data_IF_131178591445
#
_entry.id   IF_131178591445
#
_cell.length_a   1.000
_cell.length_b   1.000
_cell.length_c   1.000
_cell.angle_alpha   90.00
_cell.angle_beta   90.00
_cell.angle_gamma   90.00
#
_symmetry.space_group_name_H-M   'P 1'
#
loop_
_entity.id
_entity.type
_entity.pdbx_description
1 polymer ?
#
# COMPACT_ATOMS: atom_id res chain seq x y z
N UNK A 1 25.13 16.48 17.58
CA UNK A 1 23.44 16.45 17.39
C UNK A 1 22.91 15.22 17.30
N UNK A 2 21.76 15.29 17.89
CA UNK A 2 21.56 13.82 18.77
C UNK A 2 20.29 13.10 17.71
N UNK A 3 20.39 11.96 17.52
CA UNK A 3 19.67 10.94 16.64
C UNK A 3 18.34 11.07 16.93
N UNK A 4 17.79 12.14 16.13
CA UNK A 4 15.76 11.88 16.09
C UNK A 4 16.03 10.35 15.21
N UNK A 5 15.32 9.53 15.92
CA UNK A 5 15.46 8.23 15.10
C UNK A 5 14.15 8.64 13.69
N UNK A 6 15.01 8.77 12.84
CA UNK A 6 13.77 8.97 11.92
C UNK A 6 12.80 8.13 11.77
N UNK A 7 11.64 8.35 11.65
CA UNK A 7 10.38 7.55 11.45
C UNK A 7 10.23 6.81 9.70
N UNK A 8 9.72 5.40 9.85
CA UNK A 8 9.15 4.96 8.74
C UNK A 8 8.42 5.98 7.66
N UNK A 9 9.21 5.90 6.37
CA UNK A 9 8.27 6.79 5.17
C UNK A 9 6.80 5.92 5.39
N UNK A 10 6.87 4.81 5.02
CA UNK A 10 5.35 4.47 5.25
C UNK A 10 4.81 5.02 6.46
N UNK A 11 5.26 5.02 7.77
CA UNK A 11 4.72 5.83 9.09
C UNK A 11 4.19 7.40 8.35
N UNK A 12 5.42 8.05 8.36
CA UNK A 12 5.18 9.54 7.82
C UNK A 12 4.24 9.88 6.79
N UNK A 13 3.90 8.89 5.79
CA UNK A 13 2.44 8.55 4.74
C UNK A 13 1.27 8.14 5.68
N UNK A 14 1.63 7.61 6.67
CA UNK A 14 0.02 7.03 7.34
C UNK A 14 -0.29 7.59 8.72
N UNK A 15 0.49 8.67 9.13
CA UNK A 15 0.81 9.04 10.62
C UNK A 15 0.75 10.89 10.65
N UNK A 16 1.59 10.97 9.86
CA UNK A 16 1.42 12.41 9.40
C UNK A 16 -0.27 13.09 9.37
N UNK A 17 -0.31 14.21 10.60
CA UNK A 17 -2.23 14.24 10.55
C UNK A 17 -2.89 14.84 9.41
N UNK A 18 -3.20 13.70 8.37
CA UNK A 18 -3.78 13.39 7.64
C UNK A 18 -3.88 14.62 6.11
N UNK A 19 -3.23 15.46 6.09
CA UNK A 19 -2.98 16.30 5.03
C UNK A 19 -2.44 16.96 4.35
N UNK A 20 -1.42 15.29 4.00
CA UNK A 20 -0.67 15.11 2.64
C UNK A 20 -1.10 13.95 1.94
N UNK A 21 -1.24 12.45 2.89
CA UNK A 21 -1.78 11.87 1.91
C UNK A 21 -3.39 11.05 2.39
N UNK A 22 -4.44 11.91 1.95
CA UNK A 22 -5.70 11.35 2.41
C UNK A 22 -6.09 9.84 2.08
N UNK A 23 -6.49 9.14 2.72
CA UNK A 23 -7.34 8.01 2.19
C UNK A 23 -6.40 6.75 2.04
N UNK A 24 -4.83 6.80 2.64
CA UNK A 24 -3.71 5.93 2.62
C UNK A 24 -4.08 5.02 3.48
N UNK A 25 -4.93 3.81 4.10
CA UNK A 25 -4.92 2.95 4.42
C UNK A 25 -4.12 2.09 4.37
N UNK A 26 -3.77 0.73 5.06
CA UNK A 26 -2.52 0.14 5.55
C UNK A 26 -2.32 -0.56 3.89
N UNK A 27 -3.96 -1.23 2.69
CA UNK A 27 -4.22 -1.94 1.64
C UNK A 27 -3.27 -1.31 1.11
N UNK A 28 -3.25 0.35 0.73
CA UNK A 28 -3.24 1.54 -0.29
C UNK A 28 -1.62 1.39 -0.10
N UNK A 29 -1.02 1.32 1.27
CA UNK A 29 0.33 1.73 1.49
C UNK A 29 1.22 0.28 1.13
N UNK A 30 0.62 -0.25 1.40
CA UNK A 30 1.32 -1.76 1.17
C UNK A 30 1.27 -1.74 -0.41
N UNK A 31 0.24 -1.57 -1.49
CA UNK A 31 0.33 -1.21 -2.79
C UNK A 31 1.07 -0.36 -3.71
N UNK A 32 0.93 1.03 -2.76
CA UNK A 32 1.76 2.17 -4.04
C UNK A 32 3.55 1.50 -3.24
N UNK A 33 3.87 1.34 -2.43
CA UNK A 33 4.97 0.95 -1.92
C UNK A 33 5.64 -0.68 -3.11
N UNK A 34 4.48 -1.43 -3.13
CA UNK A 34 5.01 -2.48 -4.32
C UNK A 34 5.26 -1.72 -5.35
N UNK A 35 4.25 -1.01 -6.00
CA UNK A 35 4.52 -0.62 -7.35
C UNK A 35 5.44 0.30 -7.36
N UNK A 36 5.72 0.86 -6.50
CA UNK A 36 6.80 2.08 -6.55
C UNK A 36 8.28 1.44 -6.20
N UNK A 37 8.11 0.32 -6.14
CA UNK A 37 9.48 -0.64 -5.80
C UNK A 37 10.04 -0.40 -4.82
N UNK A 38 9.67 0.62 -3.65
CA UNK A 38 10.28 1.09 -2.61
C UNK A 38 10.02 -0.13 -1.62
N UNK A 39 10.98 -0.15 -0.63
CA UNK A 39 11.42 -0.90 0.68
C UNK A 39 10.18 -0.23 1.83
N UNK A 40 9.11 -0.64 2.31
CA UNK A 40 8.33 -0.47 3.29
C UNK A 40 9.03 -0.20 4.32
N UNK A 41 10.10 -0.71 4.51
CA UNK A 41 10.94 -0.08 6.06
C UNK A 41 11.61 0.87 6.06
N UNK A 42 11.78 1.78 4.70
CA UNK A 42 13.03 2.76 4.56
C UNK A 42 12.42 3.69 5.61
N UNK A 43 13.64 4.71 5.67
CA UNK A 43 13.12 5.78 6.77
C UNK A 43 12.86 6.32 5.83
N UNK A 44 12.09 7.65 6.45
CA UNK A 44 11.52 8.93 5.79
C UNK A 44 12.93 9.79 5.31
N UNK A 45 13.63 9.75 5.83
CA UNK A 45 15.03 10.61 5.66
C UNK A 45 15.69 10.27 4.07
N UNK A 46 15.92 8.88 4.10
CA UNK A 46 16.74 7.92 2.91
C UNK A 46 15.56 7.91 1.66
N UNK A 47 13.94 7.79 1.92
CA UNK A 47 12.90 7.87 1.35
C UNK A 47 12.99 9.64 0.67
N UNK A 48 13.23 10.82 1.59
CA UNK A 48 13.21 11.89 0.60
C UNK A 48 14.66 12.39 0.40
N UNK A 49 15.61 11.32 0.74
CA UNK A 49 16.90 11.91 -0.14
C UNK A 49 16.96 11.36 -1.61
N UNK A 50 16.43 10.98 -1.72
CA UNK A 50 16.24 9.98 -3.26
C UNK A 50 15.19 10.68 -4.32
N UNK A 51 15.44 11.06 -5.24
CA UNK A 51 14.31 11.55 -6.13
C UNK A 51 13.64 10.71 -6.53
N UNK A 52 14.50 9.86 -6.96
CA UNK A 52 13.58 8.32 -7.83
C UNK A 52 12.76 7.91 -7.19
N UNK A 53 12.97 7.74 -5.97
CA UNK A 53 11.80 7.13 -5.01
C UNK A 53 10.89 7.76 -4.73
N UNK A 54 11.15 9.36 -4.92
CA UNK A 54 10.21 10.37 -4.10
C UNK A 54 8.93 10.26 -6.10
N UNK A 55 10.07 10.35 -6.82
CA UNK A 55 9.34 10.45 -7.87
C UNK A 55 8.25 8.88 -8.37
N UNK A 56 9.24 7.87 -8.14
CA UNK A 56 8.32 6.81 -7.99
C UNK A 56 7.01 6.27 -7.59
N UNK A 57 6.74 7.33 -6.04
CA UNK A 57 6.17 7.30 -5.25
C UNK A 57 5.12 7.88 -6.07
N UNK A 58 5.12 9.36 -6.72
CA UNK A 58 4.37 10.18 -6.97
C UNK A 58 3.48 9.39 -7.98
N UNK A 59 4.44 8.92 -9.06
CA UNK A 59 3.54 8.01 -10.15
C UNK A 59 2.85 6.96 -9.63
N UNK A 60 3.29 6.30 -8.80
CA UNK A 60 2.74 5.36 -7.89
C UNK A 60 1.33 5.45 -7.49
N UNK A 61 1.21 6.55 -6.90
CA UNK A 61 0.23 6.98 -5.98
C UNK A 61 -1.04 7.83 -7.17
N UNK A 62 -0.17 8.11 -8.18
CA UNK A 62 -1.03 9.03 -9.21
C UNK A 62 -1.73 7.42 -10.34
N UNK A 63 -0.77 6.42 -10.77
CA UNK A 63 -1.39 4.96 -11.42
C UNK A 63 -2.54 4.28 -10.01
N UNK A 64 -2.53 4.16 -8.70
CA UNK A 64 -2.68 3.63 -8.49
C UNK A 64 -4.07 4.15 -8.10
N UNK A 65 -4.39 5.88 -8.13
CA UNK A 65 -5.59 6.41 -8.33
C UNK A 65 -6.63 6.29 -9.50
N UNK A 66 -5.68 6.14 -10.52
CA UNK A 66 -6.37 6.01 -11.92
C UNK A 66 -6.89 4.62 -12.16
N UNK A 67 -6.15 3.50 -11.65
CA UNK A 67 -6.81 2.14 -12.02
C UNK A 67 -7.74 1.87 -10.73
N UNK A 68 -7.66 2.62 -10.05
CA UNK A 68 -9.20 2.75 -8.70
C UNK A 68 -9.90 3.54 -9.46
N UNK A 69 -9.60 4.38 -10.17
CA UNK A 69 -11.37 5.12 -10.53
C UNK A 69 -11.57 4.05 -11.52
N UNK A 70 -10.75 3.53 -12.50
CA UNK A 70 -11.34 3.02 -14.29
C UNK A 70 -11.68 1.32 -13.49
N UNK A 71 -11.02 0.88 -12.77
CA UNK A 71 -11.16 -0.99 -12.67
C UNK A 71 -11.94 -0.94 -11.17
N UNK A 72 -11.47 -0.59 -9.83
CA UNK A 72 -11.68 -1.12 -8.40
C UNK A 72 -13.18 -0.24 -8.89
N UNK A 73 -13.44 1.03 -9.20
CA UNK A 73 -15.11 1.75 -8.59
C UNK A 73 -15.64 0.97 -9.92
N UNK A 74 -15.54 0.99 -10.84
CA UNK A 74 -16.50 0.29 -11.85
C UNK A 74 -16.57 -0.82 -11.55
N UNK A 75 -15.86 -2.23 -11.33
CA UNK A 75 -15.98 -3.88 -11.34
C UNK A 75 -16.24 -4.43 -10.56
N UNK A 76 -16.11 -3.19 -8.88
CA UNK A 76 -16.02 -4.14 -8.06
C UNK A 76 -16.41 -3.01 -6.48
N UNK A 77 -16.46 -1.96 -6.39
CA UNK A 77 -17.23 -1.09 -5.70
C UNK A 77 -18.51 -0.58 -6.00
N UNK A 78 -19.25 0.14 -7.29
CA UNK A 78 -20.18 0.65 -7.92
C UNK A 78 -21.21 -0.85 -7.78
N UNK A 79 -20.73 -1.93 -8.21
CA UNK A 79 -21.56 -3.30 -8.18
C UNK A 79 -21.86 -3.33 -6.75
N UNK A 80 -21.37 -2.98 -5.48
CA UNK A 80 -21.16 -3.45 -3.83
C UNK A 80 -22.10 -2.22 -3.18
N UNK A 81 -22.52 -1.02 -4.14
CA UNK A 81 -23.70 -0.78 -3.95
C UNK A 81 -25.04 -0.52 -4.11
N UNK A 82 -25.68 -0.39 -2.61
CA UNK A 82 -27.18 -1.01 -3.16
C UNK A 82 -27.71 0.59 -2.28
N UNK A 83 -28.47 1.31 -2.97
CA UNK A 83 -28.82 2.91 -2.25
C UNK A 83 -28.12 3.79 -1.64
N UNK A 84 -26.80 3.57 -2.37
CA UNK A 84 -25.72 3.98 -2.14
C UNK A 84 -24.75 3.78 -0.31
N UNK A 85 -25.41 3.03 -0.41
CA UNK A 85 -24.69 1.87 1.45
C UNK A 85 -23.97 0.81 0.33
N UNK A 86 -22.70 1.01 0.81
CA UNK A 86 -21.45 -0.59 0.72
C UNK A 86 -21.78 -1.88 1.26
N UNK A 87 -21.97 -2.81 0.56
CA UNK A 87 -23.22 -3.97 1.16
C UNK A 87 -22.72 -4.95 0.06
N UNK A 88 -20.92 -4.85 0.15
CA UNK A 88 -20.73 -6.36 -0.59
C UNK A 88 -20.89 -7.40 -0.31
N UNK A 89 -20.98 -8.80 -1.33
CA UNK A 89 -21.33 -10.07 -1.14
C UNK A 89 -20.03 -10.90 -0.56
N UNK A 90 -20.14 -11.90 0.25
CA UNK A 90 -18.66 -12.65 0.23
C UNK A 90 -17.72 -13.09 -1.29
N UNK A 91 -18.23 -12.84 -2.10
CA UNK A 91 -17.95 -12.97 -3.90
C UNK A 91 -16.96 -11.89 -4.45
N UNK A 92 -17.63 -10.50 -3.66
CA UNK A 92 -17.13 -8.94 -4.65
C UNK A 92 -16.11 -9.09 -3.23
N UNK A 93 -16.55 -9.22 -1.91
CA UNK A 93 -14.74 -9.16 -1.49
C UNK A 93 -13.67 -9.91 -1.81
N UNK A 94 -13.86 -11.07 -1.69
CA UNK A 94 -13.15 -12.56 -2.29
C UNK A 94 -11.93 -11.86 -3.92
N UNK A 95 -13.17 -10.92 -4.49
CA UNK A 95 -12.32 -10.83 -5.83
C UNK A 95 -11.95 -8.98 -5.61
N UNK A 96 -11.94 -8.20 -4.46
CA UNK A 96 -10.98 -7.02 -4.00
C UNK A 96 -9.96 -7.68 -3.57
N UNK A 97 -9.64 -9.08 -2.91
CA UNK A 97 -8.86 -9.66 -2.66
C UNK A 97 -7.37 -10.19 -3.62
N UNK A 98 -8.06 -10.07 -5.30
CA UNK A 98 -7.32 -9.97 -6.64
C UNK A 98 -6.58 -8.87 -6.53
N UNK A 99 -7.08 -7.38 -6.17
CA UNK A 99 -6.94 -6.08 -6.56
C UNK A 99 -5.45 -5.57 -5.27
N UNK A 100 -5.31 -6.55 -4.24
CA UNK A 100 -4.36 -6.08 -3.49
C UNK A 100 -2.82 -7.04 -3.50
N UNK A 101 -2.05 -6.34 -4.15
CA UNK A 101 -0.84 -6.89 -4.49
C UNK A 101 -0.33 -7.72 -3.94
N UNK A 102 0.30 -7.48 -2.84
CA UNK A 102 0.75 -8.55 -1.42
C UNK A 102 0.45 -8.13 -0.37
N UNK A 103 -0.58 -7.11 0.27
CA UNK A 103 -1.46 -7.61 1.36
C UNK A 103 -2.10 -8.53 1.29
N UNK A 104 -1.76 -9.52 2.74
CA UNK A 104 -2.86 -10.84 3.33
C UNK A 104 -2.77 -12.13 2.04
N UNK A 105 -1.74 -11.81 1.27
CA UNK A 105 -1.08 -13.17 0.28
C UNK A 105 -0.65 -14.04 0.68
N UNK A 106 -0.56 -15.39 0.21
CA UNK A 106 1.03 -16.44 0.65
C UNK A 106 1.85 -16.27 -0.51
N UNK A 107 1.29 -15.97 -1.16
CA UNK A 107 2.34 -15.86 -2.75
C UNK A 107 1.54 -14.60 -3.90
N UNK A 108 2.36 -13.85 -4.47
CA UNK A 108 1.72 -13.13 -5.73
C UNK A 108 2.57 -13.10 -6.68
N UNK A 109 2.18 -12.87 -7.97
CA UNK A 109 2.57 -13.71 -9.42
C UNK A 109 3.17 -11.95 -9.41
N UNK A 110 4.43 -12.26 -10.20
CA UNK A 110 5.55 -10.76 -10.08
C UNK A 110 5.92 -11.16 -11.48
N UNK A 111 6.27 -9.83 -12.08
CA UNK A 111 7.26 -9.93 -14.01
C UNK A 111 8.61 -10.62 -13.26
N UNK A 112 9.40 -11.43 -14.63
CA UNK A 112 10.07 -11.77 -14.24
C UNK A 112 11.32 -11.01 -14.28
N UNK A 113 11.58 -9.60 -13.95
CA UNK A 113 12.30 -8.86 -13.85
C UNK A 113 12.49 -8.61 -12.41
N UNK A 114 11.37 -8.75 -12.28
CA UNK A 114 11.08 -8.13 -10.44
C UNK A 114 11.54 -8.94 -10.12
N UNK A 115 11.24 -10.70 -10.29
CA UNK A 115 11.33 -11.90 -9.35
C UNK A 115 13.41 -12.44 -9.58
N UNK A 116 13.59 -12.15 -10.50
CA UNK A 116 15.41 -11.24 -10.66
C UNK A 116 15.66 -10.63 -9.32
N UNK A 117 15.23 -9.09 -9.37
CA UNK A 117 15.58 -8.27 -8.33
C UNK A 117 15.47 -8.34 -6.84
N UNK A 118 14.60 -9.29 -6.81
CA UNK A 118 13.53 -9.79 -5.18
C UNK A 118 14.94 -11.00 -5.37
N UNK A 119 15.92 -11.49 -6.00
CA UNK A 119 16.99 -12.67 -5.69
C UNK A 119 17.96 -11.86 -5.29
N UNK A 120 18.62 -10.91 -6.00
CA UNK A 120 19.34 -10.21 -5.82
C UNK A 120 19.24 -9.20 -4.60
N UNK A 121 17.97 -8.90 -4.34
CA UNK A 121 18.24 -8.01 -3.21
C UNK A 121 18.05 -8.98 -1.80
N UNK A 122 17.65 -10.20 -1.79
CA UNK A 122 17.58 -11.01 -0.46
C UNK A 122 19.35 -11.52 -0.95
N UNK A 123 19.99 -12.00 -1.59
CA UNK A 123 21.02 -12.44 -1.82
C UNK A 123 22.12 -11.35 -0.77
N UNK A 124 21.73 -9.99 -1.18
CA UNK A 124 22.64 -8.92 -0.57
C UNK A 124 21.65 -8.49 1.48
N UNK A 125 22.02 -8.99 1.92
CA UNK A 125 21.27 -9.20 3.35
C UNK A 125 21.54 -8.69 4.51
N UNK A 126 22.59 -7.81 4.11
CA UNK A 126 23.13 -7.14 4.89
C UNK A 126 23.11 -5.54 4.84
N UNK A 127 22.33 -5.64 3.48
CA UNK A 127 21.83 -3.95 3.30
C UNK A 127 20.55 -4.32 2.02
N UNK A 128 20.43 -4.80 1.74
CA UNK A 128 19.49 -4.83 0.56
C UNK A 128 19.97 -3.89 -0.52
N UNK A 129 20.79 -4.44 -1.47
CA UNK A 129 21.57 -3.55 -2.70
C UNK A 129 20.40 -3.38 -3.31
N UNK A 130 19.56 -1.76 -3.52
CA UNK A 130 18.91 -1.59 -4.59
C UNK A 130 17.41 -2.01 -4.23
N UNK A 131 16.85 -0.98 -5.25
CA UNK A 131 15.14 -1.25 -5.16
C UNK A 131 14.28 -1.99 -5.86
N UNK A 132 13.11 -2.71 -5.78
CA UNK A 132 12.83 -4.10 -6.87
C UNK A 132 11.69 -3.10 -7.21
N UNK A 133 12.33 -2.81 -8.45
CA UNK A 133 11.09 -1.50 -8.75
C UNK A 133 11.32 -2.48 -10.16
N UNK A 134 10.12 -2.42 -10.93
CA UNK A 134 9.23 -2.76 -12.50
C UNK A 134 8.19 -1.78 -13.28
N UNK A 135 8.74 -1.10 -13.66
CA UNK A 135 8.47 -0.09 -14.22
C UNK A 135 6.77 -0.20 -15.20
N UNK A 136 6.79 -1.33 -15.26
CA UNK A 136 5.56 -2.17 -16.14
C UNK A 136 4.25 -1.75 -15.01
N UNK A 137 4.25 -1.60 -13.75
CA UNK A 137 3.60 -0.97 -12.91
C UNK A 137 3.19 0.38 -12.95
N UNK A 138 3.83 1.29 -13.41
CA UNK A 138 3.62 2.62 -13.47
C UNK A 138 3.33 3.07 -15.04
N UNK A 139 3.14 2.43 -15.99
CA UNK A 139 3.12 2.47 -17.78
C UNK A 139 2.41 3.49 -17.69
N UNK A 140 1.25 3.58 -16.92
CA UNK A 140 0.09 4.68 -17.80
C UNK A 140 1.01 6.17 -16.94
N UNK A 141 1.02 6.35 -15.64
CA UNK A 141 1.62 7.46 -14.89
C UNK A 141 3.06 8.00 -15.56
N UNK A 142 3.86 6.75 -16.59
CA UNK A 142 5.03 7.38 -17.33
C UNK A 142 4.92 7.79 -18.65
N UNK A 143 3.85 7.49 -18.97
CA UNK A 143 3.11 7.98 -20.71
C UNK A 143 2.42 9.54 -20.37
N UNK A 144 1.73 9.50 -19.56
CA UNK A 144 0.72 10.90 -18.92
C UNK A 144 1.72 12.10 -18.18
N UNK A 145 2.81 11.59 -17.23
CA UNK A 145 3.71 12.35 -16.59
C UNK A 145 5.14 11.88 -17.02
N UNK A 146 5.49 12.01 -18.58
CA UNK A 146 6.83 11.68 -19.13
C UNK A 146 8.01 12.60 -18.39
N UNK A 147 7.41 13.72 -17.62
CA UNK A 147 8.59 14.38 -17.36
C UNK A 147 9.27 14.42 -15.60
N UNK A 148 8.33 12.87 -15.24
CA UNK A 148 9.04 12.49 -14.22
C UNK A 148 9.87 11.17 -14.43
N UNK A 149 9.95 10.65 -15.69
CA UNK A 149 10.89 9.80 -16.30
C UNK A 149 12.10 9.81 -15.56
N UNK A 150 12.75 10.94 -15.93
CA UNK A 150 14.34 11.37 -15.65
C UNK A 150 14.99 11.08 -14.56
N UNK A 151 13.91 11.55 -13.28
CA UNK A 151 14.32 11.90 -12.00
C UNK A 151 13.76 9.97 -11.42
N UNK A 152 13.36 8.99 -12.35
CA UNK A 152 13.25 7.91 -11.90
C UNK A 152 14.75 7.16 -12.00
N UNK A 153 14.88 7.25 -13.88
CA UNK A 153 15.90 6.43 -14.21
C UNK A 153 16.74 7.16 -14.38
N UNK A 154 17.18 8.66 -14.09
CA UNK A 154 18.17 9.32 -14.68
C UNK A 154 17.86 9.64 -16.56
N UNK A 155 18.73 11.00 -16.66
CA UNK A 155 18.57 11.58 -17.92
C UNK A 155 18.83 10.60 -18.91
N UNK A 156 20.31 9.80 -18.83
CA UNK A 156 20.69 9.28 -19.87
C UNK A 156 19.72 7.75 -20.16
N UNK A 157 19.27 6.79 -18.67
CA UNK A 157 18.42 6.01 -18.92
C UNK A 157 17.06 6.31 -19.55
N UNK A 158 16.55 7.13 -19.02
CA UNK A 158 14.81 7.56 -19.57
C UNK A 158 15.11 8.10 -21.12
N UNK A 159 15.98 8.55 -21.71
CA UNK A 159 16.13 9.27 -23.35
C UNK A 159 16.30 7.74 -23.83
N UNK A 160 17.56 6.55 -23.42
CA UNK A 160 17.56 5.43 -24.03
C UNK A 160 16.10 4.97 -23.92
N UNK A 161 14.86 4.91 -23.11
CA UNK A 161 14.00 4.13 -23.22
C UNK A 161 12.56 5.36 -23.57
N UNK A 162 13.10 5.87 -24.50
CA UNK A 162 12.28 6.53 -25.53
C UNK A 162 11.49 8.02 -24.90
N UNK A 163 12.21 8.55 -23.60
CA UNK A 163 11.62 9.49 -22.85
C UNK A 163 12.22 10.46 -23.23
N UNK A 164 11.45 11.56 -23.02
CA UNK A 164 11.69 13.25 -23.09
C UNK A 164 12.09 13.61 -21.58
N UNK A 165 13.55 14.56 -21.85
CA UNK A 165 14.03 15.20 -20.55
C UNK A 165 12.98 16.51 -20.59
N UNK A 166 11.59 16.75 -19.72
CA UNK A 166 11.30 17.70 -19.42
C UNK A 166 11.68 18.46 -17.87
N UNK A 167 11.76 19.87 -17.91
CA UNK A 167 12.19 20.83 -16.73
C UNK A 167 10.81 21.41 -16.49
N UNK A 168 11.16 22.02 -15.20
CA UNK A 168 9.70 22.66 -15.19
C UNK A 168 8.85 22.45 -13.78
N UNK A 169 8.91 21.00 -13.60
CA UNK A 169 7.89 20.29 -12.71
C UNK A 169 8.43 21.29 -11.31
N UNK A 170 7.20 20.81 -10.57
CA UNK A 170 7.63 21.47 -9.14
C UNK A 170 8.45 19.99 -8.28
N UNK A 171 8.42 19.42 -8.35
CA UNK A 171 9.25 18.13 -7.62
C UNK A 171 11.05 17.83 -8.37
N UNK A 172 11.05 18.60 -9.68
CA UNK A 172 12.32 18.75 -10.37
C UNK A 172 13.05 19.48 -9.88
N UNK A 173 11.96 20.99 -9.51
CA UNK A 173 12.39 22.42 -9.12
C UNK A 173 12.70 22.15 -7.40
N UNK A 174 12.04 21.16 -6.83
CA UNK A 174 12.89 21.24 -5.44
C UNK A 174 14.03 20.51 -5.24
N UNK A 175 14.35 19.41 -6.28
CA UNK A 175 15.69 18.51 -6.39
C UNK A 175 16.44 19.45 -6.66
N UNK A 176 16.66 20.36 -8.08
CA UNK A 176 17.30 20.97 -8.17
C UNK A 176 18.13 21.89 -6.95
N UNK A 177 16.75 22.88 -6.19
CA UNK A 177 17.13 23.45 -5.07
C UNK A 177 17.85 23.23 -4.21
N UNK A 178 17.84 21.97 -3.91
CA UNK A 178 18.51 21.31 -2.88
C UNK A 178 20.22 20.59 -3.26
N UNK A 179 20.41 20.54 -5.01
CA UNK A 179 21.14 20.19 -5.43
C UNK A 179 21.47 18.15 -5.64
N UNK A 180 20.01 18.21 -5.51
CA UNK A 180 19.61 16.31 -5.58
C UNK A 180 19.87 15.50 -6.78
N UNK A 181 19.34 16.79 -7.68
CA UNK A 181 19.11 15.62 -9.23
C UNK A 181 19.61 14.69 -9.33
N UNK A 182 21.20 14.67 -8.96
CA UNK A 182 22.46 13.78 -8.98
C UNK A 182 22.60 12.46 -8.09
N UNK A 183 21.63 13.06 -7.16
CA UNK A 183 21.30 11.89 -6.30
C UNK A 183 21.19 10.15 -6.70
N UNK A 184 21.55 9.51 -5.97
CA UNK A 184 21.36 7.97 -5.98
C UNK A 184 20.06 7.33 -6.54
N UNK A 185 19.69 6.80 -7.62
CA UNK A 185 18.05 6.25 -8.07
C UNK A 185 18.40 4.90 -7.38
N UNK A 186 19.11 4.23 -6.33
CA UNK A 186 18.84 2.99 -5.91
C UNK A 186 18.04 1.90 -6.90
N UNK A 187 18.15 2.15 -8.27
CA UNK A 187 17.74 1.07 -8.84
C UNK A 187 19.31 1.03 -10.10
N UNK A 188 19.34 0.14 -10.58
CA UNK A 188 20.54 0.01 -11.70
C UNK A 188 19.53 0.03 -13.18
N UNK A 189 20.25 0.55 -13.59
CA UNK A 189 19.56 1.09 -15.24
C UNK A 189 19.29 -0.21 -16.04
N UNK A 190 20.21 -1.40 -15.81
CA UNK A 190 20.62 -1.71 -16.59
C UNK A 190 20.03 -2.91 -16.66
N UNK A 191 19.11 -3.30 -16.01
CA UNK A 191 17.74 -4.33 -15.97
C UNK A 191 16.58 -3.27 -16.68
N UNK A 192 16.80 -2.45 -16.95
CA UNK A 192 15.80 -1.69 -18.08
C UNK A 192 16.17 -1.29 -19.56
N UNK A 193 15.68 -2.25 -20.40
CA UNK A 193 15.95 -2.16 -21.78
C UNK A 193 14.48 -1.59 -22.41
N UNK A 194 13.30 -1.31 -21.60
CA UNK A 194 12.25 -0.61 -22.20
C UNK A 194 10.96 -0.99 -21.00
N UNK A 195 9.87 0.19 -21.27
CA UNK A 195 9.07 0.23 -20.48
C UNK A 195 7.94 -0.71 -20.96
N UNK A 196 7.84 -1.96 -20.92
CA UNK A 196 6.99 -2.52 -21.29
C UNK A 196 5.63 -2.67 -20.77
N UNK A 197 4.48 -2.27 -21.36
CA UNK A 197 3.52 -2.71 -20.30
C UNK A 197 3.23 -4.30 -19.60
N UNK A 198 3.30 -4.48 -18.27
CA UNK A 198 3.05 -5.49 -18.36
C UNK A 198 1.77 -6.04 -18.54
N UNK A 199 1.80 -7.33 -18.92
CA UNK A 199 0.64 -8.21 -19.53
C UNK A 199 0.39 -9.11 -17.89
N UNK A 200 -0.72 -8.22 -17.41
CA UNK A 200 -1.52 -9.27 -16.35
C UNK A 200 -2.13 -10.39 -16.29
N UNK A 201 -1.96 -11.10 -17.68
CA UNK A 201 -2.97 -12.06 -18.03
C UNK A 201 -1.58 -13.05 -18.33
N UNK A 202 -0.80 -12.70 -18.25
CA UNK A 202 0.61 -13.90 -18.23
C UNK A 202 0.70 -14.92 -17.22
N UNK A 203 0.20 -15.86 -17.50
CA UNK A 203 0.63 -17.05 -16.14
C UNK A 203 1.75 -17.34 -16.24
N UNK A 204 2.42 -17.49 -16.83
CA UNK A 204 4.18 -18.07 -16.49
C UNK A 204 5.12 -17.26 -15.72
N UNK A 205 4.34 -16.02 -15.58
CA UNK A 205 5.27 -14.98 -14.55
C UNK A 205 5.53 -16.03 -12.92
N UNK A 206 6.26 -15.56 -12.35
CA UNK A 206 6.99 -16.53 -11.14
C UNK A 206 6.24 -16.06 -9.47
N UNK A 207 5.89 -17.12 -9.04
CA UNK A 207 5.48 -16.85 -7.97
C UNK A 207 5.92 -16.79 -6.87
N UNK A 208 6.22 -15.80 -5.82
CA UNK A 208 6.87 -15.47 -4.76
C UNK A 208 6.37 -15.03 -3.56
N UNK A 209 6.45 -15.66 -2.43
CA UNK A 209 6.51 -15.64 -1.25
C UNK A 209 6.41 -14.01 -0.71
N UNK A 210 5.40 -14.16 -0.36
CA UNK A 210 5.49 -12.78 1.20
C UNK A 210 5.46 -12.66 2.12
N UNK A 211 5.74 -11.37 2.97
CA UNK A 211 6.48 -11.81 4.14
C UNK A 211 5.39 -10.49 4.79
N UNK A 212 4.77 -10.74 6.05
CA UNK A 212 4.30 -9.79 6.95
C UNK A 212 4.91 -9.41 7.85
N UNK A 213 5.43 -8.53 8.39
CA UNK A 213 6.29 -7.70 9.13
C UNK A 213 5.37 -6.98 10.66
N UNK A 214 5.45 -6.96 11.45
CA UNK A 214 5.15 -5.65 12.68
C UNK A 214 6.34 -5.31 13.27
N UNK A 215 5.77 -3.60 13.06
CA UNK A 215 6.82 -2.87 14.15
C UNK A 215 6.98 -3.16 15.46
N UNK A 216 8.26 -3.09 15.71
CA UNK A 216 7.93 -3.81 17.02
C UNK A 216 7.94 -2.63 18.47
N UNK A 217 7.89 -1.33 18.18
CA UNK A 217 7.85 -0.29 18.81
C UNK A 217 6.48 0.46 18.86
N UNK A 218 5.42 -0.01 18.07
CA UNK A 218 4.34 0.76 18.17
C UNK A 218 3.21 -0.05 18.78
N UNK A 219 2.64 0.70 19.78
CA UNK A 219 0.97 0.47 20.47
C UNK A 219 0.22 0.54 18.88
N UNK A 220 -0.40 -0.53 18.29
CA UNK A 220 -1.10 -0.87 17.30
C UNK A 220 -0.33 -1.61 16.46
N UNK A 221 -0.18 -3.07 15.96
CA UNK A 221 0.66 -3.47 15.59
C UNK A 221 0.32 -3.28 13.61
N UNK A 222 0.78 -2.55 13.43
CA UNK A 222 0.37 -2.27 11.57
C UNK A 222 1.32 -3.46 10.75
N UNK A 223 0.36 -3.91 10.36
CA UNK A 223 0.74 -5.10 9.07
C UNK A 223 0.89 -4.93 7.61
N UNK A 224 2.37 -4.77 7.81
CA UNK A 224 3.33 -4.32 6.37
C UNK A 224 3.55 -5.87 5.61
N UNK A 225 2.68 -5.78 4.52
CA UNK A 225 2.42 -6.90 3.87
C UNK A 225 3.98 -6.55 2.55
N UNK A 226 4.83 -7.35 1.94
CA UNK A 226 6.06 -6.60 1.49
C UNK A 226 6.72 -8.37 0.62
N UNK A 227 7.29 -8.19 -0.52
CA UNK A 227 7.75 -9.46 -1.48
C UNK A 227 8.87 -9.65 -1.42
N UNK A 228 9.49 -8.73 -0.34
CA UNK A 228 10.99 -9.33 0.00
C UNK A 228 11.37 -9.03 1.73
N UNK A 229 12.25 -9.88 2.00
CA UNK A 229 12.45 -10.18 3.32
C UNK A 229 13.66 -8.53 3.63
N UNK A 230 12.81 -8.15 5.16
CA UNK A 230 13.87 -6.98 5.54
C UNK A 230 15.08 -7.46 5.95
N UNK A 231 15.86 -6.49 5.20
CA UNK A 231 17.30 -6.94 5.61
C UNK A 231 18.13 -6.84 6.89
N UNK A 232 19.35 -7.97 7.10
CA UNK A 232 19.53 -8.26 8.97
C UNK A 232 19.65 -6.95 9.56
N UNK A 233 20.19 -6.07 9.07
CA UNK A 233 20.43 -4.71 9.37
C UNK A 233 18.93 -3.61 9.99
N UNK A 234 17.98 -4.23 9.79
CA UNK A 234 16.79 -3.56 10.28
C UNK A 234 15.84 -4.33 11.05
N UNK A 235 16.14 -5.67 11.24
CA UNK A 235 15.52 -6.82 11.79
C UNK A 235 14.47 -6.24 12.99
N UNK A 236 16.10 -5.41 13.97
CA UNK A 236 15.52 -5.10 15.25
C UNK A 236 14.30 -4.05 15.39
N UNK A 237 13.66 -3.36 14.41
CA UNK A 237 13.03 -2.43 13.87
C UNK A 237 11.30 -3.43 14.13
N UNK A 238 11.69 -4.50 13.68
CA UNK A 238 10.17 -5.36 12.68
C UNK A 238 10.09 -6.92 13.12
N UNK A 239 9.19 -7.49 14.26
CA UNK A 239 9.08 -8.84 13.80
C UNK A 239 8.33 -9.88 12.77
N UNK A 240 9.51 -10.56 12.43
CA UNK A 240 8.46 -11.10 11.02
C UNK A 240 7.53 -11.86 11.92
N UNK A 241 6.44 -12.02 10.92
CA UNK A 241 5.32 -13.01 10.91
C UNK A 241 5.33 -14.01 10.66
N UNK A 242 4.95 -15.12 10.89
CA UNK A 242 5.21 -16.56 10.19
C UNK A 242 3.96 -17.89 10.88
N UNK A 243 4.28 -18.94 10.35
CA UNK A 243 3.15 -20.06 10.54
C UNK A 243 1.77 -19.67 10.87
N UNK A 244 1.07 -20.60 11.97
CA UNK A 244 -0.24 -20.24 11.73
C UNK A 244 -0.30 -18.63 12.00
N UNK A 245 -0.14 -17.76 13.04
CA UNK A 245 -0.52 -16.47 13.22
C UNK A 245 -0.49 -15.31 11.64
N UNK A 246 0.66 -15.87 10.62
CA UNK A 246 0.19 -15.58 9.67
C UNK A 246 -0.37 -15.50 8.67
N UNK A 247 -1.41 -16.73 8.63
CA UNK A 247 -2.23 -17.71 8.07
C UNK A 247 -3.56 -16.81 8.60
N UNK A 248 -3.48 -16.73 9.88
CA UNK A 248 -5.25 -16.05 9.98
C UNK A 248 -5.05 -14.61 9.70
N UNK A 249 -4.11 -13.75 9.31
CA UNK A 249 -3.99 -12.66 8.68
C UNK A 249 -4.01 -12.54 7.06
N UNK A 250 -4.25 -13.75 6.87
CA UNK A 250 -4.72 -13.60 5.23
C UNK A 250 -6.06 -13.22 4.76
N UNK A 251 -6.03 -12.34 3.48
CA UNK A 251 -6.63 -11.62 3.38
C UNK A 251 -8.27 -12.67 3.04
N UNK A 252 -7.63 -13.63 2.11
CA UNK A 252 -8.92 -14.87 1.59
C UNK A 252 -9.62 -15.76 3.33
N UNK A 253 -8.74 -15.52 4.59
CA UNK A 253 -9.35 -16.05 6.25
C UNK A 253 -9.98 -14.67 6.86
N UNK A 254 -9.34 -13.87 6.66
CA UNK A 254 -10.45 -12.45 7.22
C UNK A 254 -11.84 -12.60 6.47
N UNK A 255 -11.96 -12.44 5.38
CA UNK A 255 -13.25 -12.63 4.27
C UNK A 255 -14.16 -13.79 4.78
N UNK A 256 -13.61 -14.83 5.19
CA UNK A 256 -14.33 -15.92 5.14
C UNK A 256 -15.06 -15.86 6.71
N UNK A 257 -14.37 -15.21 7.64
CA UNK A 257 -14.17 -15.77 9.02
C UNK A 257 -15.00 -14.17 9.77
N UNK A 258 -14.84 -13.07 9.19
CA UNK A 258 -15.10 -11.74 9.45
C UNK A 258 -16.62 -11.56 8.67
N UNK A 259 -17.54 -11.06 9.51
CA UNK A 259 -18.62 -10.06 9.10
C UNK A 259 -18.28 -8.64 8.62
N UNK A 260 -17.20 -8.02 8.88
CA UNK A 260 -16.41 -6.77 8.79
C UNK A 260 -16.55 -6.88 7.15
N UNK A 261 -17.01 -5.45 7.12
CA UNK A 261 -16.71 -5.29 5.31
C UNK A 261 -15.55 -5.04 5.25
N UNK A 262 -14.66 -5.91 4.09
CA UNK A 262 -13.30 -5.90 3.71
C UNK A 262 -13.11 -5.33 2.03
N UNK A 263 -13.53 -4.32 1.52
CA UNK A 263 -13.44 -3.71 0.09
C UNK A 263 -12.72 -2.57 0.07
N UNK A 264 -11.88 -2.16 0.26
CA UNK A 264 -10.84 -1.04 0.20
C UNK A 264 -11.36 0.14 0.86
N UNK A 265 -10.72 1.38 0.55
CA UNK A 265 -10.86 2.25 1.44
C UNK A 265 -12.79 3.22 1.49
N UNK A 266 -13.33 2.74 1.23
CA UNK A 266 -15.11 2.93 1.52
C UNK A 266 -15.70 2.05 2.55
N UNK A 267 -14.81 1.04 3.17
CA UNK A 267 -14.77 0.51 4.09
C UNK A 267 -14.82 1.06 5.21
N UNK A 268 -14.23 2.62 5.26
CA UNK A 268 -14.43 3.16 6.78
C UNK A 268 -15.58 4.45 6.76
N UNK A 269 -16.10 4.56 5.33
CA UNK A 269 -17.04 5.60 5.26
C UNK A 269 -18.29 5.32 4.53
N UNK A 270 -18.45 4.55 3.93
CA UNK A 270 -19.53 3.80 3.14
C UNK A 270 -20.49 2.70 3.70
N UNK A 271 -20.08 2.31 4.69
CA UNK A 271 -20.61 0.96 5.34
C UNK A 271 -21.61 0.85 6.30
N UNK A 272 -22.77 0.01 5.53
CA UNK A 272 -24.42 0.12 6.41
C UNK A 272 -23.98 -0.88 8.09
N UNK A 273 -24.18 0.26 8.74
CA UNK A 273 -24.21 -0.61 9.83
C UNK A 273 -25.54 -1.25 10.42
N UNK A 274 -26.32 -2.08 10.91
CA UNK A 274 -27.45 -2.48 11.12
C UNK A 274 -27.33 -2.19 12.66
N UNK A 275 -28.08 -1.21 13.32
CA UNK A 275 -28.56 -1.15 14.76
C UNK A 275 -29.58 -1.85 15.02
N UNK A 276 -30.08 -2.11 16.38
CA UNK A 276 -31.05 -2.32 16.76
C UNK A 276 -31.33 -0.83 17.87
N UNK A 277 -32.87 -0.40 17.98
CA UNK A 277 -33.20 0.63 18.08
C UNK A 277 -34.00 -0.01 19.48
N UNK A 278 -34.12 1.05 20.52
CA UNK A 278 -34.88 0.73 22.09
C UNK A 278 -36.35 0.10 21.93
N UNK A 279 -36.87 0.45 20.73
CA UNK A 279 -38.08 -0.27 20.47
C UNK A 279 -38.01 -1.37 19.62
N UNK A 280 -36.39 -2.43 19.70
CA UNK A 280 -36.55 -3.58 19.18
C UNK A 280 -36.49 -2.88 16.96
N UNK A 281 -36.56 -1.58 16.77
CA UNK A 281 -36.33 -1.91 15.51
C UNK A 281 -35.19 -1.96 14.46
N UNK A 282 -35.07 -2.55 13.32
CA UNK A 282 -33.95 -2.03 12.48
C UNK A 282 -33.52 -1.08 12.05
N UNK A 283 -32.49 -0.44 12.32
CA UNK A 283 -32.39 0.74 11.23
C UNK A 283 -30.53 0.48 10.43
N UNK A 284 -30.63 1.17 9.58
CA UNK A 284 -29.24 1.27 8.62
C UNK A 284 -28.37 2.51 8.75
N UNK A 285 -27.30 2.37 8.96
CA UNK A 285 -26.75 4.02 9.21
C UNK A 285 -25.15 3.46 8.68
N UNK A 286 -25.28 5.12 7.40
CA UNK A 286 -23.59 4.82 6.86
C UNK A 286 -22.18 5.06 7.16
N UNK A 287 -22.06 5.68 8.38
CA UNK A 287 -21.21 6.29 8.73
C UNK A 287 -20.82 6.38 10.20
N UNK A 288 -19.84 6.29 10.58
CA UNK A 288 -19.48 6.66 12.61
C UNK A 288 -19.63 8.37 12.53
N UNK A 289 -20.67 8.84 13.10
CA UNK A 289 -20.83 10.48 12.95
C UNK A 289 -22.18 10.57 12.06
N UNK A 290 -22.69 9.90 11.51
CA UNK A 290 -24.10 9.59 10.73
C UNK A 290 -25.23 11.19 11.30
N UNK A 291 -25.60 12.28 10.63
CA UNK A 291 -26.19 12.94 11.46
C UNK A 291 -27.55 12.51 11.97
N UNK A 292 -27.99 11.62 11.53
CA UNK A 292 -29.26 10.46 11.68
C UNK A 292 -29.69 10.07 12.55
N UNK A 293 -28.26 9.82 13.43
CA UNK A 293 -27.72 8.86 14.31
C UNK A 293 -28.46 9.49 15.91
N UNK A 294 -29.25 9.35 16.52
CA UNK A 294 -29.63 9.87 17.85
C UNK A 294 -28.26 9.23 18.63
N UNK A 295 -27.89 10.46 19.54
CA UNK A 295 -26.72 10.35 20.53
C UNK A 295 -26.52 9.13 21.00
N UNK A 296 -28.09 8.66 22.00
CA UNK A 296 -27.84 7.62 22.54
C UNK A 296 -27.74 6.33 21.45
N UNK A 297 -28.20 6.31 20.52
CA UNK A 297 -28.01 4.79 19.91
C UNK A 297 -26.45 5.23 19.69
N UNK A 298 -25.89 6.19 18.97
CA UNK A 298 -24.06 6.25 18.61
C UNK A 298 -23.55 5.60 19.95
N UNK A 299 -23.86 6.33 20.76
CA UNK A 299 -23.03 5.57 22.38
C UNK A 299 -23.22 4.17 22.42
N UNK A 300 -24.34 4.10 22.50
CA UNK A 300 -24.37 2.61 22.49
C UNK A 300 -23.65 1.27 21.55
N UNK A 301 -24.07 1.88 20.36
CA UNK A 301 -22.77 1.18 19.35
C UNK A 301 -21.84 1.39 19.49
N UNK A 302 -21.17 2.47 19.64
CA UNK A 302 -19.66 2.68 20.38
C UNK A 302 -19.08 2.12 21.55
N UNK A 303 -20.25 1.82 22.29
CA UNK A 303 -19.87 0.70 23.36
C UNK A 303 -19.93 -0.77 23.23
N UNK A 304 -20.68 -1.02 22.21
CA UNK A 304 -20.44 -1.97 21.53
C UNK A 304 -19.41 -2.90 20.89
N UNK A 305 -19.25 -2.23 20.21
CA UNK A 305 -17.82 -1.77 19.44
C UNK A 305 -16.56 -2.08 20.60
N UNK A 306 -16.57 -1.42 21.68
CA UNK A 306 -15.68 -1.39 22.76
C UNK A 306 -15.72 -2.80 23.03
N UNK A 307 -17.19 -3.31 23.76
CA UNK A 307 -17.14 -4.89 24.00
C UNK A 307 -16.74 -5.87 23.71
N UNK A 308 -16.90 -5.84 21.91
CA UNK A 308 -16.63 -6.84 21.31
C UNK A 308 -15.00 -6.76 21.14
N UNK A 309 -14.29 -5.61 20.88
CA UNK A 309 -12.65 -5.02 20.97
C UNK A 309 -11.77 -5.44 22.25
N UNK A 310 -12.14 -5.62 23.20
CA UNK A 310 -11.72 -5.80 24.06
C UNK A 310 -10.34 -6.83 24.24
N UNK A 311 -9.28 -6.84 24.15
CA UNK A 311 -8.67 -8.14 24.38
C UNK A 311 -8.80 -9.08 26.09
N UNK A 312 -9.23 -10.25 25.43
CA UNK A 312 -9.46 -11.34 26.23
C UNK A 312 -8.69 -11.62 27.30
N UNK A 313 -8.63 -10.62 28.24
CA UNK A 313 -7.45 -10.95 29.20
C UNK A 313 -8.05 -12.28 30.14
N UNK A 314 -6.69 -12.79 29.76
CA UNK A 314 -6.85 -14.19 30.16
C UNK A 314 -6.62 -14.12 31.66
N UNK A 315 -7.52 -14.65 32.63
CA UNK A 315 -7.13 -14.92 33.95
C UNK A 315 -5.54 -15.67 34.50
N UNK A 316 -5.45 -15.03 35.52
CA UNK A 316 -3.79 -15.42 35.80
C UNK A 316 -4.18 -16.39 36.34
#
# INVERSE_FOLDING_TARGET
MGSCKAGLAADGMHTVPSRVFFGMGVYTLCKVFFMAGIPIHISIQDFCQSPSRVARLCLALWEYTRKSHDNLWLDILKPALVDNILAPTRRQREQYGHWLMVYGKTRTLVPRRMAKLIVKHEANDVNGKGDIFEPGYLNIALQEHPYLGYLVFGESAWTHLGGSVGGGDPLSSLFNKHNMLDAKSHINPEYYDSIVPYNVMDKTRPQKQTYLYYQAYKTGRKQLWMIAKIPSSHVESFNLNTGVERKTHLFSKIVKKSASVAIGPLEYCGNGHIIMTTHQKKRVFVVQGDPSLLNTNFKRYIQGIYRCHRPVLTPP
#
